data_IF_193647574440
#
_entry.id   IF_193647574440
#
_cell.length_a   1.000
_cell.length_b   1.000
_cell.length_c   1.000
_cell.angle_alpha   90.00
_cell.angle_beta   90.00
_cell.angle_gamma   90.00
#
_symmetry.space_group_name_H-M   'P 1'
#
loop_
_entity.id
_entity.type
_entity.pdbx_description
1 polymer ?
#
# COMPACT_ATOMS: atom_id res chain seq x y z
N UNK A 1 -0.11 -42.30 -6.59
CA UNK A 1 -0.50 -41.35 -8.13
C UNK A 1 -0.90 -40.03 -8.02
N UNK A 2 0.10 -39.20 -8.22
CA UNK A 2 0.32 -37.83 -8.30
C UNK A 2 0.02 -37.23 -9.66
N UNK A 3 -1.12 -36.42 -9.96
CA UNK A 3 -1.69 -35.86 -11.08
C UNK A 3 -0.94 -35.05 -11.52
N UNK A 4 -0.14 -34.49 -12.77
CA UNK A 4 0.73 -33.38 -12.61
C UNK A 4 0.21 -32.14 -13.47
N UNK A 5 -1.22 -32.49 -13.37
CA UNK A 5 -2.21 -31.38 -14.51
C UNK A 5 -3.47 -31.21 -13.75
N UNK A 6 -3.67 -30.23 -13.50
CA UNK A 6 -4.91 -29.72 -12.86
C UNK A 6 -6.29 -29.62 -13.71
N UNK A 7 -6.96 -30.13 -13.30
CA UNK A 7 -8.32 -30.23 -14.33
C UNK A 7 -9.81 -29.44 -13.66
N UNK A 8 -9.22 -28.19 -13.30
CA UNK A 8 -10.21 -27.41 -12.97
C UNK A 8 -10.47 -26.20 -14.30
N UNK A 9 -11.68 -25.91 -13.97
CA UNK A 9 -12.08 -25.31 -15.44
C UNK A 9 -11.72 -23.75 -15.33
N UNK A 10 -10.60 -23.45 -14.01
CA UNK A 10 -10.02 -22.11 -14.13
C UNK A 10 -8.77 -22.27 -13.69
N UNK A 11 -8.19 -23.78 -13.84
CA UNK A 11 -6.67 -24.01 -13.56
C UNK A 11 -6.04 -24.52 -14.77
N UNK A 12 -6.05 -24.02 -16.12
CA UNK A 12 -4.88 -23.96 -16.90
C UNK A 12 -4.56 -22.06 -16.89
N UNK A 13 -4.10 -22.25 -16.41
CA UNK A 13 -3.21 -20.87 -16.72
C UNK A 13 -3.04 -21.02 -18.82
N UNK A 14 -4.03 -20.11 -19.54
CA UNK A 14 -3.99 -20.12 -20.96
C UNK A 14 -2.45 -19.60 -21.44
N UNK A 15 -1.79 -19.16 -20.22
CA UNK A 15 -0.24 -18.75 -20.74
C UNK A 15 0.39 -19.84 -21.45
N UNK A 16 0.23 -20.09 -22.63
CA UNK A 16 1.15 -20.97 -23.11
C UNK A 16 2.52 -20.98 -22.63
N UNK A 17 3.77 -21.81 -22.03
CA UNK A 17 5.10 -21.30 -21.68
C UNK A 17 5.25 -20.65 -22.81
N UNK A 18 5.83 -19.39 -22.39
CA UNK A 18 6.66 -18.42 -23.30
C UNK A 18 8.18 -19.11 -23.48
N UNK A 19 8.12 -19.04 -24.95
CA UNK A 19 9.07 -18.95 -25.74
C UNK A 19 10.28 -18.16 -25.61
N UNK A 20 11.80 -18.92 -24.79
CA UNK A 20 12.70 -17.67 -24.61
C UNK A 20 13.09 -16.62 -25.26
N UNK A 21 13.06 -15.38 -25.04
CA UNK A 21 12.57 -14.24 -25.84
C UNK A 21 14.29 -14.20 -26.32
N UNK A 22 14.42 -14.32 -27.55
CA UNK A 22 16.13 -14.18 -28.30
C UNK A 22 16.61 -12.78 -28.55
N UNK A 23 15.83 -11.48 -28.04
CA UNK A 23 16.95 -10.31 -27.55
C UNK A 23 15.90 -10.29 -26.04
N UNK A 24 17.35 -9.21 -25.36
CA UNK A 24 16.23 -9.04 -24.15
C UNK A 24 15.29 -7.89 -24.10
N UNK A 25 14.41 -8.00 -22.67
CA UNK A 25 13.82 -7.36 -22.91
C UNK A 25 13.18 -5.81 -23.10
N UNK A 26 12.65 -5.56 -23.58
CA UNK A 26 12.48 -3.78 -23.67
C UNK A 26 12.53 -3.31 -22.25
N UNK A 27 12.76 -1.92 -22.43
CA UNK A 27 13.36 -1.01 -21.57
C UNK A 27 12.13 -0.21 -20.96
N UNK A 28 11.61 -0.36 -19.67
CA UNK A 28 9.58 0.30 -19.14
C UNK A 28 9.89 1.17 -19.07
N UNK A 29 8.81 1.82 -19.47
CA UNK A 29 8.71 3.36 -19.34
C UNK A 29 8.60 3.99 -17.66
N UNK A 30 9.29 5.03 -17.56
CA UNK A 30 8.91 5.61 -16.53
C UNK A 30 8.62 6.77 -16.40
N UNK A 31 8.22 7.78 -15.41
CA UNK A 31 7.60 8.83 -15.70
C UNK A 31 7.55 9.33 -14.03
N UNK A 32 8.28 10.71 -14.53
CA UNK A 32 8.52 11.39 -13.02
C UNK A 32 7.17 11.66 -12.05
N UNK A 33 6.90 11.21 -11.09
CA UNK A 33 6.18 11.39 -10.20
C UNK A 33 6.19 12.41 -8.95
N UNK A 34 5.42 13.40 -8.47
CA UNK A 34 5.33 14.25 -7.16
C UNK A 34 4.83 13.47 -5.70
N UNK A 35 5.27 12.74 -5.33
CA UNK A 35 4.31 12.35 -3.99
C UNK A 35 4.48 13.48 -2.99
N UNK A 36 3.87 13.58 -2.27
CA UNK A 36 3.41 14.31 -1.35
C UNK A 36 2.99 13.19 -0.03
N UNK A 37 3.68 13.66 1.06
CA UNK A 37 3.94 12.53 2.46
C UNK A 37 2.72 13.75 3.56
N UNK A 38 2.39 12.68 4.37
CA UNK A 38 1.60 13.30 5.19
C UNK A 38 1.89 14.61 6.01
N UNK A 39 3.31 14.68 6.49
CA UNK A 39 3.82 16.48 7.02
C UNK A 39 3.68 17.37 5.66
N UNK A 40 3.45 17.32 4.97
CA UNK A 40 3.12 17.65 3.82
C UNK A 40 4.86 17.93 2.81
N UNK A 41 5.36 17.42 3.45
CA UNK A 41 6.80 17.43 2.60
C UNK A 41 7.02 16.40 1.36
N UNK A 42 7.60 17.10 0.27
CA UNK A 42 7.52 16.34 -1.24
C UNK A 42 8.71 15.83 -1.71
N UNK A 43 8.42 14.78 -2.46
CA UNK A 43 9.70 14.50 -3.32
C UNK A 43 9.47 13.52 -4.72
N UNK A 44 10.44 13.90 -5.66
CA UNK A 44 9.96 13.42 -7.50
C UNK A 44 10.85 11.60 -7.63
N UNK A 45 9.94 11.53 -7.83
CA UNK A 45 10.46 10.06 -8.27
C UNK A 45 9.91 9.35 -9.68
N UNK A 46 10.61 8.17 -10.08
CA UNK A 46 10.52 7.58 -11.47
C UNK A 46 9.62 6.39 -11.08
N UNK A 47 8.39 5.63 -11.67
CA UNK A 47 7.46 5.03 -11.12
C UNK A 47 7.28 4.67 -12.47
N UNK A 48 6.61 3.64 -12.94
CA UNK A 48 5.90 3.27 -13.65
C UNK A 48 4.53 3.45 -14.34
N UNK A 49 3.68 4.03 -12.86
CA UNK A 49 2.79 4.72 -13.53
C UNK A 49 2.46 5.92 -13.75
N UNK A 50 1.52 6.04 -14.42
CA UNK A 50 1.29 7.66 -15.75
C UNK A 50 0.55 8.74 -14.95
N UNK A 51 0.55 8.62 -13.48
CA UNK A 51 -0.16 9.55 -12.55
C UNK A 51 1.34 10.33 -12.00
N UNK A 52 0.86 11.76 -12.82
CA UNK A 52 1.94 12.88 -12.00
C UNK A 52 2.16 13.08 -10.61
N UNK A 53 0.74 13.11 -9.74
CA UNK A 53 0.90 13.46 -7.91
C UNK A 53 0.42 12.05 -7.46
N UNK A 54 0.59 11.91 -6.17
CA UNK A 54 0.11 10.97 -5.16
C UNK A 54 0.39 11.45 -3.89
N UNK A 55 -0.57 11.71 -3.28
CA UNK A 55 -1.20 12.00 -2.08
C UNK A 55 -1.04 10.74 -0.79
N UNK A 56 -0.16 10.65 -0.20
CA UNK A 56 -0.23 9.49 1.02
C UNK A 56 -0.62 10.23 2.05
N UNK A 57 -1.61 8.98 2.66
CA UNK A 57 -2.46 9.16 4.50
C UNK A 57 -1.73 8.45 5.29
N UNK A 58 -0.60 7.72 4.91
CA UNK A 58 0.03 7.27 5.69
C UNK A 58 1.34 6.83 4.96
N UNK A 59 2.37 6.79 5.49
CA UNK A 59 3.75 6.60 5.23
C UNK A 59 4.42 6.59 6.99
N UNK A 60 6.08 7.11 6.20
CA UNK A 60 7.22 6.70 7.59
C UNK A 60 7.22 7.65 7.91
N UNK A 61 6.60 9.25 8.08
CA UNK A 61 6.40 10.08 8.84
C UNK A 61 5.11 10.29 9.80
N UNK A 62 4.20 9.27 9.86
CA UNK A 62 3.20 9.43 10.63
C UNK A 62 2.95 8.18 11.23
N UNK A 63 3.68 7.18 10.64
CA UNK A 63 4.01 5.57 11.69
C UNK A 63 4.37 5.94 12.66
N UNK A 64 4.32 5.25 13.93
CA UNK A 64 4.96 5.50 15.32
C UNK A 64 6.17 4.65 15.47
N UNK A 65 5.84 3.59 14.19
CA UNK A 65 7.29 2.73 14.46
C UNK A 65 8.66 3.59 14.02
N UNK A 66 8.35 4.51 12.93
CA UNK A 66 9.63 5.34 12.38
C UNK A 66 9.90 5.96 13.25
N UNK A 67 8.82 6.85 13.79
CA UNK A 67 9.10 8.01 14.96
C UNK A 67 8.95 7.92 16.19
N UNK A 68 9.60 6.86 17.12
CA UNK A 68 9.63 6.13 18.35
C UNK A 68 9.87 7.74 19.46
N UNK A 69 10.04 9.19 18.84
CA UNK A 69 9.75 10.06 20.13
C UNK A 69 8.26 10.21 19.77
N UNK A 70 7.03 10.05 19.02
CA UNK A 70 5.49 9.93 19.15
C UNK A 70 5.25 8.63 19.92
N UNK A 71 6.25 7.72 19.67
CA UNK A 71 5.65 6.55 20.06
C UNK A 71 5.34 6.58 21.73
N UNK A 72 6.34 7.37 22.60
CA UNK A 72 6.27 7.22 23.58
C UNK A 72 5.88 8.62 24.41
N UNK A 73 4.77 9.05 23.48
CA UNK A 73 3.19 9.89 23.80
C UNK A 73 2.54 8.90 23.00
N UNK A 74 1.85 8.36 24.37
CA UNK A 74 0.54 6.94 23.50
C UNK A 74 -0.42 7.66 23.42
N UNK A 75 -1.11 8.69 22.88
CA UNK A 75 -1.70 9.78 21.37
C UNK A 75 -1.45 9.19 20.53
N UNK A 76 -0.41 8.89 19.76
CA UNK A 76 -0.57 8.77 18.57
C UNK A 76 -1.12 7.43 18.22
N UNK A 77 -0.89 6.39 18.50
CA UNK A 77 -1.44 4.84 18.41
C UNK A 77 -2.92 4.71 18.77
N UNK A 78 -3.00 5.49 20.08
CA UNK A 78 -4.29 5.54 20.58
C UNK A 78 -5.45 6.32 19.82
N UNK A 79 -5.01 7.55 19.29
CA UNK A 79 -5.77 8.58 18.71
C UNK A 79 -6.29 7.29 16.48
N UNK A 80 -5.26 6.74 16.51
CA UNK A 80 -5.46 6.05 15.28
C UNK A 80 -6.80 4.43 15.61
N UNK A 81 -6.41 4.46 17.06
CA UNK A 81 -7.37 3.22 17.10
C UNK A 81 -8.40 3.29 17.44
N UNK A 82 -8.74 4.92 18.12
CA UNK A 82 -9.89 5.40 18.16
C UNK A 82 -10.71 5.79 16.98
N UNK A 83 -10.49 6.30 16.08
CA UNK A 83 -11.31 6.70 15.15
C UNK A 83 -11.07 5.41 14.02
N UNK A 84 -10.41 4.34 13.76
CA UNK A 84 -10.47 3.42 12.89
C UNK A 84 -10.91 2.12 13.55
N UNK A 85 -11.64 1.33 12.47
CA UNK A 85 -11.96 0.11 13.02
C UNK A 85 -13.16 -0.19 14.07
N UNK A 86 -12.83 -1.33 15.09
CA UNK A 86 -14.24 -1.69 15.75
C UNK A 86 -14.26 -0.59 17.03
N UNK A 87 -13.62 0.49 17.41
CA UNK A 87 -13.07 0.72 18.93
C UNK A 87 -13.55 2.51 18.04
N UNK A 88 -13.12 2.75 16.79
CA UNK A 88 -13.61 3.68 16.44
C UNK A 88 -15.26 4.04 15.87
N UNK A 89 -16.06 2.60 15.59
CA UNK A 89 -17.45 2.81 15.44
C UNK A 89 -18.02 2.69 17.03
N UNK A 90 -17.29 2.15 17.59
CA UNK A 90 -18.11 2.01 19.31
C UNK A 90 -17.82 3.77 19.67
N UNK A 91 -16.25 4.29 19.73
CA UNK A 91 -16.81 5.99 20.11
C UNK A 91 -17.63 6.89 19.48
N UNK A 92 -17.82 6.27 18.23
CA UNK A 92 -18.62 7.35 17.37
C UNK A 92 -20.12 7.61 17.87
N UNK A 93 -20.36 6.30 18.53
CA UNK A 93 -21.90 5.70 19.40
C UNK A 93 -22.27 6.09 20.39
N UNK A 94 -20.94 6.23 21.39
CA UNK A 94 -21.52 6.12 22.31
C UNK A 94 -20.70 7.21 23.29
N UNK A 95 -19.58 8.34 22.48
CA UNK A 95 -18.82 8.99 22.90
C UNK A 95 -19.50 10.50 23.85
N UNK A 96 -20.99 10.65 22.62
CA UNK A 96 -21.47 12.05 23.64
C UNK A 96 -22.58 11.55 24.67
N UNK A 97 -22.77 9.92 24.85
CA UNK A 97 -23.78 9.59 26.07
C UNK A 97 -22.96 9.20 27.72
N UNK A 98 -21.49 9.73 27.55
CA UNK A 98 -21.14 9.57 28.71
C UNK A 98 -20.18 10.80 29.29
#
# INVERSE_FOLDING_TARGET
QTRTVSSSPYGRTHVWKRRAPTLPNPVVPKFPQRVIRSDGTSFTHWTTSPRSLIRLTRDTTNNPMWNTGVWSDDRGIEEEGATTGRLGRFNRRFEELG
#
